data_IF_889872121940
#
_entry.id   IF_889872121940
#
_cell.length_a   1.000
_cell.length_b   1.000
_cell.length_c   1.000
_cell.angle_alpha   90.00
_cell.angle_beta   90.00
_cell.angle_gamma   90.00
#
_symmetry.space_group_name_H-M   'P 1'
#
loop_
_entity.id
_entity.type
_entity.pdbx_description
1 polymer ?
#
# COMPACT_ATOMS: atom_id res chain seq x y z
N UNK A 1 -10.37 -4.26 8.95
CA UNK A 1 -9.73 -3.83 7.40
C UNK A 1 -10.17 -2.68 7.13
N UNK A 2 -9.80 -1.74 6.66
CA UNK A 2 -10.18 -0.31 6.22
C UNK A 2 -9.17 0.67 7.26
N UNK A 3 -9.56 1.95 7.07
CA UNK A 3 -8.78 3.16 7.82
C UNK A 3 -9.74 3.58 9.18
N UNK A 4 -9.51 2.81 10.23
CA UNK A 4 -9.80 2.82 11.52
C UNK A 4 -9.79 4.28 11.99
N UNK A 5 -9.08 5.29 11.83
CA UNK A 5 -8.41 6.76 12.37
C UNK A 5 -9.38 7.34 11.81
N UNK A 6 -10.22 7.17 10.77
CA UNK A 6 -11.39 8.46 10.01
C UNK A 6 -12.34 8.09 10.42
N UNK A 7 -12.76 9.08 11.37
CA UNK A 7 -14.42 8.79 12.30
C UNK A 7 -15.52 8.95 11.03
N UNK A 8 -16.51 7.75 10.20
CA UNK A 8 -17.18 7.75 10.02
C UNK A 8 -18.25 8.21 10.71
N UNK A 9 -19.51 9.04 10.22
CA UNK A 9 -20.04 9.61 11.47
C UNK A 9 -21.03 10.24 11.04
N UNK A 10 -22.44 10.68 11.50
CA UNK A 10 -23.63 11.46 11.06
C UNK A 10 -23.27 13.01 11.76
N UNK A 11 -23.40 14.12 10.75
CA UNK A 11 -22.88 15.32 11.31
C UNK A 11 -24.12 15.82 11.73
N UNK A 12 -24.57 16.37 12.84
CA UNK A 12 -25.40 17.26 13.27
C UNK A 12 -25.35 18.97 13.51
N UNK A 13 -25.80 19.49 13.07
CA UNK A 13 -25.66 21.32 12.94
C UNK A 13 -27.27 22.03 13.60
N UNK A 14 -27.27 21.50 14.28
CA UNK A 14 -28.50 22.16 15.35
C UNK A 14 -28.10 23.33 15.91
N UNK A 15 -28.51 24.66 15.86
CA UNK A 15 -28.49 26.10 15.64
C UNK A 15 -27.09 26.36 15.47
N UNK A 16 -25.88 25.55 14.51
CA UNK A 16 -25.06 26.13 14.13
C UNK A 16 -24.97 27.32 13.33
N UNK A 17 -24.34 27.98 13.08
CA UNK A 17 -23.93 29.41 12.48
C UNK A 17 -22.73 28.83 11.38
N UNK A 18 -23.56 29.35 10.50
CA UNK A 18 -22.64 29.20 8.71
C UNK A 18 -22.86 29.81 7.51
N UNK A 19 -21.47 30.05 6.93
CA UNK A 19 -21.88 30.66 5.73
C UNK A 19 -21.62 30.00 4.41
N UNK A 20 -22.31 30.50 3.30
CA UNK A 20 -22.17 29.99 2.33
C UNK A 20 -20.97 30.06 1.16
N UNK A 21 -19.78 29.27 0.79
CA UNK A 21 -19.22 29.46 -0.03
C UNK A 21 -19.09 29.20 -1.59
N UNK A 22 -19.65 29.34 -2.59
CA UNK A 22 -19.45 29.32 -3.85
C UNK A 22 -20.83 30.00 -3.95
N UNK A 23 -21.71 28.99 -5.12
CA UNK A 23 -23.25 29.28 -5.56
C UNK A 23 -23.75 28.34 -4.97
N UNK A 24 -25.13 28.73 -4.25
CA UNK A 24 -26.34 28.44 -4.14
C UNK A 24 -26.76 26.73 -5.13
N UNK A 25 -26.66 25.64 -3.95
CA UNK A 25 -26.92 24.55 -5.08
C UNK A 25 -25.91 24.02 -5.91
N UNK A 26 -24.84 24.71 -5.71
CA UNK A 26 -23.78 23.93 -6.54
C UNK A 26 -22.53 23.32 -6.08
N UNK A 27 -23.06 22.62 -4.35
CA UNK A 27 -22.08 21.94 -3.89
C UNK A 27 -21.56 20.61 -4.50
N UNK A 28 -22.30 19.87 -4.80
CA UNK A 28 -21.92 18.69 -5.62
C UNK A 28 -20.62 18.88 -6.91
N UNK A 29 -21.28 19.61 -7.67
CA UNK A 29 -20.43 20.02 -8.91
C UNK A 29 -18.72 20.61 -8.27
N UNK A 30 -18.81 21.46 -6.61
CA UNK A 30 -17.54 21.94 -6.25
C UNK A 30 -17.31 20.74 -5.27
N UNK A 31 -17.46 19.70 -4.96
CA UNK A 31 -17.17 19.05 -4.66
C UNK A 31 -16.69 18.03 -5.42
N UNK A 32 -16.41 17.60 -6.56
CA UNK A 32 -15.93 16.81 -8.12
C UNK A 32 -14.03 17.65 -8.06
N UNK A 33 -13.87 18.83 -8.07
CA UNK A 33 -12.70 19.02 -7.95
C UNK A 33 -12.13 18.28 -6.33
N UNK A 34 -12.43 18.33 -5.39
CA UNK A 34 -11.98 17.51 -4.36
C UNK A 34 -11.68 15.94 -4.98
N UNK A 35 -12.82 15.65 -5.20
CA UNK A 35 -13.04 14.34 -5.62
C UNK A 35 -11.46 13.86 -6.78
N UNK A 36 -11.35 14.60 -7.18
CA UNK A 36 -10.30 14.17 -8.44
C UNK A 36 -9.15 14.11 -8.04
N UNK A 37 -8.81 14.86 -6.64
CA UNK A 37 -7.66 15.14 -5.84
C UNK A 37 -7.55 14.07 -5.15
N UNK A 38 -8.44 13.90 -4.52
CA UNK A 38 -8.90 12.48 -3.85
C UNK A 38 -8.51 10.95 -4.59
N UNK A 39 -8.81 10.82 -5.54
CA UNK A 39 -8.63 9.83 -6.75
C UNK A 39 -7.07 9.33 -6.73
N UNK A 40 -6.22 10.97 -6.59
CA UNK A 40 -4.99 10.87 -7.51
C UNK A 40 -4.05 10.24 -5.75
N UNK A 41 -4.62 11.02 -4.90
CA UNK A 41 -4.36 10.59 -3.61
C UNK A 41 -4.66 9.19 -3.32
N UNK A 42 -5.69 8.60 -3.61
CA UNK A 42 -6.27 7.18 -2.66
C UNK A 42 -4.79 6.20 -4.05
N UNK A 43 -4.68 6.43 -4.89
CA UNK A 43 -3.80 6.17 -5.69
C UNK A 43 -1.78 5.96 -5.58
N UNK A 44 -2.07 7.07 -5.04
CA UNK A 44 -0.73 7.36 -4.01
C UNK A 44 -0.77 6.14 -2.60
N UNK A 45 -1.60 6.48 -2.39
CA UNK A 45 -1.93 5.54 -1.08
C UNK A 45 -1.35 4.32 -1.14
N UNK A 46 -2.44 3.20 -2.58
CA UNK A 46 -1.96 2.06 -2.90
C UNK A 46 0.10 2.03 -2.99
N UNK A 47 0.55 3.01 -4.00
CA UNK A 47 1.61 2.38 -4.17
C UNK A 47 2.74 2.81 -2.78
N UNK A 48 2.27 3.82 -1.95
CA UNK A 48 3.16 3.78 -0.51
C UNK A 48 2.76 3.07 0.17
N UNK A 49 1.86 2.24 0.08
CA UNK A 49 1.22 0.62 1.03
C UNK A 49 2.16 -0.29 0.10
N UNK A 50 1.89 -0.57 -1.13
CA UNK A 50 3.05 -1.51 -1.54
C UNK A 50 4.15 -1.67 -1.82
N UNK A 51 4.96 -0.53 -1.89
CA UNK A 51 6.06 -0.37 -1.15
C UNK A 51 6.48 -0.66 -0.07
N UNK A 52 6.31 -0.19 0.88
CA UNK A 52 6.41 -0.82 2.91
C UNK A 52 6.32 -2.17 2.36
N UNK A 53 5.50 -2.64 2.08
CA UNK A 53 4.97 -4.41 2.21
C UNK A 53 5.83 -4.73 1.31
N UNK A 54 6.50 -4.57 0.45
CA UNK A 54 7.95 -4.67 -0.40
C UNK A 54 9.04 -4.80 0.15
N UNK A 55 9.28 -3.27 1.00
CA UNK A 55 10.46 -3.35 1.92
C UNK A 55 10.65 -4.08 2.70
N UNK A 56 9.14 -4.38 3.57
CA UNK A 56 9.32 -5.15 4.45
C UNK A 56 9.71 -6.32 4.42
N UNK A 57 8.65 -6.98 3.22
CA UNK A 57 8.97 -9.00 2.70
C UNK A 57 10.62 -8.77 2.08
N UNK A 58 11.52 -7.63 1.58
CA UNK A 58 12.66 -8.09 1.12
C UNK A 58 13.72 -8.25 2.44
N UNK A 59 13.50 -7.32 3.57
CA UNK A 59 14.14 -7.17 4.80
C UNK A 59 14.02 -9.18 5.56
N UNK A 60 12.59 -9.23 5.68
CA UNK A 60 12.68 -10.62 6.24
C UNK A 60 12.99 -11.30 5.39
N UNK A 61 13.24 -11.68 4.10
CA UNK A 61 13.90 -12.68 3.06
C UNK A 61 15.10 -12.92 3.20
N UNK A 62 15.90 -11.63 3.47
CA UNK A 62 17.40 -11.23 3.38
C UNK A 62 17.96 -12.17 5.16
N UNK A 63 16.84 -11.96 6.40
CA UNK A 63 17.14 -12.48 7.41
C UNK A 63 16.78 -13.86 7.43
N UNK A 64 15.51 -14.46 7.10
CA UNK A 64 15.25 -15.57 7.42
C UNK A 64 15.95 -16.58 6.60
N UNK A 65 16.48 -17.66 7.41
CA UNK A 65 17.41 -18.86 7.04
C UNK A 65 16.64 -19.81 7.20
N UNK A 66 16.32 -20.60 6.05
CA UNK A 66 15.56 -21.55 5.71
C UNK A 66 16.17 -22.36 4.32
N UNK A 67 16.52 -23.94 4.52
CA UNK A 67 16.69 -24.53 3.48
C UNK A 67 18.09 -24.33 3.02
N UNK A 68 18.28 -24.96 1.85
CA UNK A 68 19.81 -24.44 0.81
C UNK A 68 19.58 -24.33 -0.46
N UNK A 69 20.12 -23.12 -1.22
CA UNK A 69 19.96 -22.84 -2.47
C UNK A 69 19.77 -23.65 -3.04
N UNK A 70 19.52 -24.07 -4.19
CA UNK A 70 19.41 -25.06 -5.25
C UNK A 70 20.89 -25.30 -6.35
N UNK A 71 20.86 -23.94 -6.05
CA UNK A 71 22.49 -23.10 -7.01
C UNK A 71 23.55 -23.49 -5.69
N UNK A 72 23.30 -24.00 -5.02
CA UNK A 72 24.32 -24.11 -3.73
C UNK A 72 24.53 -23.84 -2.14
N UNK A 73 25.33 -23.99 -1.61
CA UNK A 73 25.62 -22.91 -0.26
C UNK A 73 25.73 -21.99 -0.81
N UNK A 74 25.45 -20.95 -0.26
CA UNK A 74 25.30 -19.44 -0.17
C UNK A 74 26.12 -18.66 1.35
N UNK A 75 25.13 -19.44 2.12
CA UNK A 75 26.10 -19.10 3.37
C UNK A 75 26.88 -20.27 3.86
N UNK A 76 27.87 -20.43 3.78
CA UNK A 76 28.76 -21.67 4.05
C UNK A 76 28.58 -21.56 5.47
N UNK A 77 28.81 -20.44 5.88
CA UNK A 77 29.09 -20.73 7.81
C UNK A 77 27.62 -20.79 8.26
N UNK A 78 26.63 -21.03 8.05
CA UNK A 78 25.51 -21.16 8.52
C UNK A 78 24.26 -22.57 7.89
N UNK A 79 23.84 -22.77 8.93
CA UNK A 79 23.00 -24.30 8.55
C UNK A 79 21.90 -24.33 7.86
N UNK A 80 21.54 -22.83 7.07
CA UNK A 80 21.20 -23.02 5.83
C UNK A 80 21.27 -21.39 5.11
N UNK A 81 20.54 -21.30 3.93
CA UNK A 81 20.74 -20.06 3.07
C UNK A 81 19.67 -19.05 3.56
N UNK A 82 19.52 -17.53 3.25
CA UNK A 82 18.39 -16.86 3.47
C UNK A 82 17.32 -16.85 2.42
N UNK A 83 16.47 -17.20 2.87
CA UNK A 83 15.11 -17.39 1.56
C UNK A 83 15.24 -16.71 0.74
N UNK A 84 15.73 -15.34 0.33
CA UNK A 84 15.94 -14.60 -0.54
C UNK A 84 16.43 -15.06 -1.87
N UNK A 85 17.53 -16.15 -1.70
CA UNK A 85 18.17 -16.47 -2.97
C UNK A 85 17.43 -17.65 -3.57
N UNK A 86 16.25 -18.37 -2.83
CA UNK A 86 15.16 -19.33 -3.25
C UNK A 86 14.36 -18.63 -4.92
N UNK A 87 14.39 -19.74 -5.49
CA UNK A 87 13.27 -19.37 -6.77
C UNK A 87 11.92 -18.82 -6.36
N UNK A 88 11.22 -19.23 -5.45
CA UNK A 88 10.33 -18.91 -5.02
C UNK A 88 10.33 -17.88 -4.01
N UNK A 89 11.21 -17.02 -3.23
CA UNK A 89 11.22 -15.51 -3.48
C UNK A 89 10.72 -14.55 -4.52
N UNK A 90 11.60 -15.14 -5.38
CA UNK A 90 12.01 -14.33 -6.46
C UNK A 90 10.08 -14.20 -7.65
N UNK A 91 9.04 -15.43 -7.26
CA UNK A 91 8.09 -15.27 -7.48
C UNK A 91 7.23 -14.40 -7.22
N UNK A 92 7.21 -14.24 -5.71
CA UNK A 92 6.47 -13.62 -4.80
C UNK A 92 6.64 -12.21 -4.44
N UNK A 93 8.22 -11.83 -4.51
CA UNK A 93 8.44 -10.83 -4.21
C UNK A 93 8.93 -9.78 -5.44
N UNK A 94 8.98 -10.18 -6.38
CA UNK A 94 8.95 -9.60 -7.98
C UNK A 94 7.34 -9.20 -8.00
N UNK A 95 7.09 -8.03 -8.23
CA UNK A 95 5.67 -7.57 -8.90
C UNK A 95 5.66 -8.74 -10.20
N UNK A 96 3.99 -9.17 -9.85
CA UNK A 96 3.97 -9.70 -10.82
C UNK A 96 3.55 -8.90 -12.48
N UNK A 97 4.85 -9.54 -13.14
CA UNK A 97 4.62 -8.73 -14.46
C UNK A 97 3.74 -9.02 -15.00
N UNK A 98 2.15 -8.63 -14.60
CA UNK A 98 0.83 -8.52 -15.17
C UNK A 98 1.05 -7.80 -16.65
N UNK A 99 1.91 -6.75 -16.91
CA UNK A 99 1.75 -5.42 -17.77
C UNK A 99 3.21 -5.98 -18.33
N UNK A 100 3.32 -7.34 -18.96
CA UNK A 100 3.67 -7.78 -20.22
C UNK A 100 2.79 -7.87 -21.27
N UNK A 101 2.41 -6.95 -21.92
CA UNK A 101 1.78 -7.45 -23.10
C UNK A 101 2.26 -6.31 -23.94
#
# INVERSE_FOLDING_TARGET
MGIKASATCVMNFDGATGWLVGEVNKGLAAMFTMMNYERLGVGIQGLATGERSYQSAIEYARERIQSRAPTGPVAKDKAADPIIVHPVSYTHLTLPTILRV
#
